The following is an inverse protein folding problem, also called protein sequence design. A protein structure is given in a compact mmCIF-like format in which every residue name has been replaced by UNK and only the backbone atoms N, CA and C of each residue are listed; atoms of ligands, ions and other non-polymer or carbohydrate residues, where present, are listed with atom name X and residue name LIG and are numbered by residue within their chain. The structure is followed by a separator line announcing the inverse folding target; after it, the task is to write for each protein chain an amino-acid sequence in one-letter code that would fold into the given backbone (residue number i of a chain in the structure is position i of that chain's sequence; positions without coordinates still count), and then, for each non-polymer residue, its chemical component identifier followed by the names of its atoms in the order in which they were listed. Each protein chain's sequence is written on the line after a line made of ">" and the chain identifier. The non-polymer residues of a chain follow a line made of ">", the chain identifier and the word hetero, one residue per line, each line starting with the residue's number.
data_IF_395153637144
#
_entry.id   IF_395153637144
#
_cell.length_a   1.000
_cell.length_b   1.000
_cell.length_c   1.000
_cell.angle_alpha   90.00
_cell.angle_beta   90.00
_cell.angle_gamma   90.00
#
_symmetry.space_group_name_H-M   'P 1'
#
loop_
_entity.id
_entity.type
_entity.pdbx_description
1 polymer ?
#
# COMPACT_ATOMS: atom_id res chain seq x y z
N UNK A 1 -13.91 -27.33 -3.57
CA UNK A 1 -14.21 -25.73 -3.15
C UNK A 1 -13.42 -25.54 -1.98
N UNK A 2 -12.96 -24.16 -2.04
CA UNK A 2 -12.07 -23.57 -1.60
C UNK A 2 -12.81 -22.80 0.01
N UNK A 3 -11.96 -23.26 1.15
CA UNK A 3 -12.48 -22.91 2.38
C UNK A 3 -13.75 -21.18 2.37
N UNK A 4 -14.74 -21.18 2.96
CA UNK A 4 -15.26 -19.88 3.11
C UNK A 4 -14.48 -18.47 4.17
N UNK A 5 -14.94 -17.23 3.53
CA UNK A 5 -13.97 -16.17 4.67
C UNK A 5 -15.42 -16.37 5.81
N UNK A 6 -14.98 -16.24 7.17
CA UNK A 6 -15.61 -15.62 8.03
C UNK A 6 -15.96 -13.81 8.12
N UNK A 7 -15.03 -13.25 7.69
CA UNK A 7 -15.47 -11.56 7.75
C UNK A 7 -16.25 -11.54 7.03
N UNK A 8 -17.12 -10.36 8.36
CA UNK A 8 -18.28 -9.65 7.36
C UNK A 8 -18.36 -7.35 7.66
N UNK A 9 -18.72 -7.63 6.27
CA UNK A 9 -18.35 -6.16 5.73
C UNK A 9 -19.64 -5.72 7.19
N UNK A 10 -19.25 -4.03 7.34
CA UNK A 10 -20.37 -3.32 8.14
C UNK A 10 -21.79 -3.23 8.15
N UNK A 11 -22.17 -3.48 6.75
CA UNK A 11 -23.66 -4.12 6.14
C UNK A 11 -23.91 -5.42 7.17
N UNK A 12 -23.17 -6.18 7.51
CA UNK A 12 -23.53 -7.48 7.70
C UNK A 12 -23.55 -8.62 6.45
N UNK A 13 -22.88 -8.10 5.31
CA UNK A 13 -22.60 -8.89 4.17
C UNK A 13 -21.08 -9.90 4.82
N UNK A 14 -21.12 -10.62 3.97
CA UNK A 14 -19.98 -12.00 4.28
C UNK A 14 -19.09 -11.23 2.83
N UNK A 15 -17.58 -11.49 3.38
CA UNK A 15 -16.43 -11.23 2.52
C UNK A 15 -16.10 -12.11 1.52
N UNK A 16 -15.96 -11.78 0.27
CA UNK A 16 -16.18 -13.12 -0.67
C UNK A 16 -14.64 -12.85 -1.60
N UNK A 17 -13.97 -13.87 -1.93
CA UNK A 17 -12.32 -14.12 -2.34
C UNK A 17 -13.05 -13.51 -4.17
N UNK A 18 -12.33 -12.54 -4.87
CA UNK A 18 -11.77 -12.74 -6.40
C UNK A 18 -12.34 -13.71 -7.17
N UNK A 19 -13.50 -13.88 -7.97
CA UNK A 19 -13.49 -15.28 -8.74
C UNK A 19 -12.29 -15.37 -9.78
N UNK A 20 -11.20 -14.42 -9.87
CA UNK A 20 -10.03 -14.91 -10.72
C UNK A 20 -8.90 -15.52 -9.16
N UNK A 21 -8.70 -14.88 -8.43
CA UNK A 21 -8.60 -16.46 -7.00
C UNK A 21 -8.98 -17.33 -6.67
N UNK A 22 -10.55 -17.31 -6.62
CA UNK A 22 -10.66 -18.61 -6.44
C UNK A 22 -10.34 -19.70 -7.31
N UNK A 23 -10.60 -19.19 -9.06
CA UNK A 23 -9.96 -20.05 -9.70
C UNK A 23 -8.30 -20.52 -9.59
N UNK A 24 -8.14 -19.19 -9.67
CA UNK A 24 -6.66 -19.94 -9.36
C UNK A 24 -6.39 -21.10 -7.81
N UNK A 25 -7.28 -20.65 -6.49
CA UNK A 25 -6.85 -21.56 -5.60
C UNK A 25 -7.52 -23.05 -6.31
N UNK A 26 -8.47 -23.27 -6.72
CA UNK A 26 -8.61 -24.36 -7.50
C UNK A 26 -7.85 -25.18 -8.49
N UNK A 27 -7.40 -24.25 -9.65
CA UNK A 27 -6.36 -24.71 -10.15
C UNK A 27 -4.76 -25.35 -9.45
N UNK A 28 -4.67 -24.45 -8.32
CA UNK A 28 -3.30 -24.54 -7.58
C UNK A 28 -3.62 -25.88 -6.47
N UNK A 29 -4.68 -26.59 -6.40
CA UNK A 29 -5.46 -27.49 -5.46
C UNK A 29 -4.71 -28.82 -6.20
N UNK A 30 -4.86 -28.75 -7.52
CA UNK A 30 -4.58 -29.89 -8.34
C UNK A 30 -2.96 -30.15 -8.75
N UNK A 31 -2.15 -29.17 -8.12
CA UNK A 31 -0.64 -29.62 -8.63
C UNK A 31 -0.18 -30.66 -7.31
N UNK A 32 0.89 -30.36 -7.61
CA UNK A 32 2.11 -31.62 -6.40
C UNK A 32 2.27 -30.32 -5.21
N UNK A 33 2.69 -30.35 -3.84
CA UNK A 33 2.75 -29.46 -3.20
C UNK A 33 4.52 -28.93 -3.67
N UNK A 34 5.49 -29.88 -4.50
CA UNK A 34 6.45 -29.18 -5.24
C UNK A 34 6.52 -28.51 -5.70
N UNK A 35 5.84 -28.22 -6.74
CA UNK A 35 5.28 -27.58 -8.16
C UNK A 35 4.75 -26.17 -7.73
N UNK A 36 3.78 -26.29 -6.19
CA UNK A 36 3.04 -25.39 -5.60
C UNK A 36 4.37 -24.12 -5.18
N UNK A 37 5.38 -24.65 -4.57
CA UNK A 37 6.46 -24.12 -4.08
C UNK A 37 7.39 -24.18 -5.22
N UNK A 38 7.60 -24.58 -6.51
CA UNK A 38 8.04 -23.98 -7.26
C UNK A 38 8.07 -22.76 -7.78
N UNK A 39 6.51 -22.61 -7.87
CA UNK A 39 5.78 -21.64 -8.78
C UNK A 39 5.41 -20.45 -7.42
N UNK A 40 5.34 -20.95 -6.32
CA UNK A 40 5.73 -19.36 -5.59
C UNK A 40 7.22 -18.72 -5.46
N UNK A 41 7.80 -19.35 -5.37
CA UNK A 41 9.22 -18.83 -5.80
C UNK A 41 8.98 -18.06 -7.45
N UNK A 42 7.98 -17.92 -7.81
CA UNK A 42 8.45 -16.89 -9.16
C UNK A 42 7.62 -15.79 -9.04
N UNK A 43 8.06 -14.65 -9.52
CA UNK A 43 8.27 -13.51 -8.93
C UNK A 43 7.81 -12.40 -10.23
N UNK A 44 7.40 -13.02 -11.34
CA UNK A 44 7.22 -12.07 -12.63
C UNK A 44 5.67 -12.27 -12.39
N UNK A 45 4.61 -11.15 -12.60
CA UNK A 45 3.21 -10.92 -12.67
C UNK A 45 2.66 -11.48 -13.57
N UNK A 46 3.15 -11.25 -15.00
CA UNK A 46 3.09 -11.88 -16.62
C UNK A 46 3.58 -13.25 -16.52
N UNK A 47 4.40 -14.07 -16.07
CA UNK A 47 4.42 -15.45 -15.74
C UNK A 47 2.72 -16.15 -15.64
N UNK A 48 2.68 -17.01 -16.53
CA UNK A 48 1.28 -17.54 -16.67
C UNK A 48 1.57 -18.52 -15.45
N UNK A 49 2.80 -18.83 -14.76
CA UNK A 49 2.65 -19.92 -13.84
C UNK A 49 2.55 -18.88 -12.35
N UNK A 50 2.86 -17.82 -12.26
CA UNK A 50 3.03 -17.31 -11.22
C UNK A 50 1.45 -17.33 -10.47
N UNK A 51 1.93 -17.30 -8.76
CA UNK A 51 0.95 -17.68 -7.79
C UNK A 51 0.72 -16.18 -7.30
N UNK A 52 -0.95 -15.54 -6.90
CA UNK A 52 -0.79 -14.39 -6.60
C UNK A 52 -0.64 -14.31 -5.16
N UNK A 53 -0.35 -13.60 -4.53
CA UNK A 53 -0.40 -13.37 -2.97
C UNK A 53 -1.56 -13.97 -2.04
N UNK A 54 -2.55 -13.61 -2.73
CA UNK A 54 -4.11 -13.92 -2.27
C UNK A 54 -4.09 -15.12 -2.02
N UNK A 55 -3.83 -16.34 -3.20
CA UNK A 55 -3.92 -17.71 -3.37
C UNK A 55 -2.99 -18.45 -2.52
N UNK A 56 -1.92 -17.71 -2.67
CA UNK A 56 -0.40 -18.47 -1.81
C UNK A 56 -0.78 -18.10 -0.49
N UNK A 57 -1.64 -17.08 0.11
CA UNK A 57 -1.69 -17.16 1.50
C UNK A 57 -2.92 -17.74 2.01
N UNK A 58 -3.91 -18.59 0.82
CA UNK A 58 -4.93 -19.45 1.24
C UNK A 58 -4.31 -20.76 1.55
N UNK A 59 -3.31 -21.14 1.02
CA UNK A 59 -2.50 -22.45 0.97
C UNK A 59 -1.57 -22.47 2.49
N UNK A 60 -0.96 -21.12 2.75
CA UNK A 60 -0.62 -20.81 3.99
C UNK A 60 -1.29 -21.28 5.12
N UNK A 61 -2.11 -20.36 5.04
CA UNK A 61 -3.70 -20.70 6.11
C UNK A 61 -4.33 -22.29 6.06
N UNK A 62 -4.22 -23.23 5.09
CA UNK A 62 -4.87 -24.53 4.84
C UNK A 62 -3.80 -25.88 4.89
N UNK A 63 -2.58 -25.12 5.30
CA UNK A 63 -1.54 -26.20 4.94
C UNK A 63 -1.10 -26.84 5.99
N UNK A 64 -1.06 -28.29 6.13
CA UNK A 64 -0.95 -28.88 7.59
C UNK A 64 0.61 -28.35 8.44
N UNK A 65 0.97 -28.28 9.06
CA UNK A 65 2.00 -28.05 10.24
C UNK A 65 3.28 -28.84 9.52
N UNK A 66 4.52 -28.49 9.10
CA UNK A 66 5.35 -28.68 8.62
C UNK A 66 6.65 -27.70 7.29
N UNK A 67 7.49 -28.81 7.16
CA UNK A 67 8.62 -27.41 6.12
C UNK A 67 7.27 -27.20 4.67
N UNK A 68 6.96 -27.74 4.23
CA UNK A 68 5.80 -27.21 3.02
C UNK A 68 5.04 -25.54 3.64
N UNK A 69 4.35 -25.68 4.30
CA UNK A 69 3.73 -24.85 4.69
C UNK A 69 4.91 -23.75 5.20
N UNK A 70 6.12 -24.19 5.90
CA UNK A 70 7.00 -22.93 6.87
C UNK A 70 7.42 -22.18 5.22
N UNK A 71 7.98 -23.03 3.87
CA UNK A 71 8.44 -23.08 2.77
C UNK A 71 7.50 -21.44 1.88
N UNK A 72 6.27 -21.99 1.96
CA UNK A 72 5.03 -21.17 1.27
C UNK A 72 5.20 -20.01 2.13
N UNK A 73 5.44 -20.19 3.59
CA UNK A 73 4.89 -18.76 4.33
C UNK A 73 6.79 -18.00 4.32
N UNK A 74 7.62 -18.25 4.11
CA UNK A 74 8.83 -17.80 3.67
C UNK A 74 8.58 -16.71 2.61
N UNK A 75 8.05 -17.79 1.60
CA UNK A 75 7.70 -16.64 0.05
C UNK A 75 6.71 -15.47 0.13
N UNK A 76 5.58 -15.84 1.03
CA UNK A 76 4.58 -14.49 1.48
C UNK A 76 5.36 -13.69 2.10
N UNK A 77 6.15 -13.98 3.35
CA UNK A 77 6.77 -13.02 3.98
C UNK A 77 8.09 -11.82 2.86
N UNK A 78 8.66 -12.88 2.05
CA UNK A 78 9.38 -11.76 0.96
C UNK A 78 8.69 -11.00 0.34
N UNK A 79 7.40 -11.55 -0.20
CA UNK A 79 6.26 -10.84 -0.95
C UNK A 79 5.82 -9.47 0.34
N UNK A 80 5.30 -9.70 1.20
CA UNK A 80 5.08 -8.30 2.53
C UNK A 80 6.75 -7.66 2.22
N UNK A 81 7.95 -8.30 2.21
CA UNK A 81 8.62 -7.46 2.59
C UNK A 81 9.29 -6.13 1.12
N UNK A 82 8.89 -6.66 0.34
CA UNK A 82 8.89 -6.08 -0.95
C UNK A 82 7.95 -5.29 -1.13
N UNK A 83 6.35 -5.28 -0.52
CA UNK A 83 5.67 -4.12 -0.98
C UNK A 83 5.70 -3.17 -0.17
N UNK A 84 6.73 -3.18 0.92
CA UNK A 84 7.17 -1.94 1.60
C UNK A 84 7.87 -1.27 1.13
N UNK A 85 8.24 0.26 1.25
CA UNK A 85 9.48 0.61 0.80
C UNK A 85 10.65 0.38 1.23
N UNK A 86 11.32 0.70 0.29
CA UNK A 86 13.51 0.22 0.51
C UNK A 86 13.32 1.43 1.92
N UNK A 87 14.58 0.61 2.08
CA UNK A 87 15.18 1.30 3.56
C UNK A 87 16.47 2.26 3.03
N UNK A 88 16.69 2.16 1.76
CA UNK A 88 17.45 3.19 1.06
C UNK A 88 17.36 4.46 0.77
N UNK A 89 17.12 5.77 1.12
CA UNK A 89 16.97 7.05 -0.14
C UNK A 89 17.27 7.05 -1.36
N UNK A 90 16.94 7.67 -2.26
CA UNK A 90 17.24 7.65 -3.27
C UNK A 90 18.42 8.25 -4.01
N UNK A 91 19.34 8.51 -3.10
CA UNK A 91 20.99 8.66 -3.03
C UNK A 91 21.92 7.93 -2.42
N UNK A 92 21.12 6.40 -1.80
CA UNK A 92 21.98 5.40 -1.45
C UNK A 92 22.61 5.56 -0.05
N UNK A 93 22.88 7.06 0.05
CA UNK A 93 23.69 7.16 1.07
C UNK A 93 23.59 7.21 2.93
N UNK A 94 21.93 6.99 3.10
CA UNK A 94 21.20 7.17 4.45
C UNK A 94 20.28 6.26 4.47
N UNK A 95 20.32 5.18 5.52
CA UNK A 95 19.34 4.22 5.97
C UNK A 95 18.42 5.44 6.85
N UNK A 96 16.76 4.94 6.00
CA UNK A 96 16.60 5.91 7.01
C UNK A 96 16.01 4.83 7.88
N UNK A 97 16.15 5.37 9.84
CA UNK A 97 15.41 4.51 10.77
C UNK A 97 14.24 4.33 11.24
N UNK A 98 13.42 4.99 10.40
CA UNK A 98 12.02 5.63 10.44
C UNK A 98 11.42 4.54 9.37
N UNK A 99 12.02 4.60 7.71
CA UNK A 99 11.53 3.39 6.99
C UNK A 99 11.80 2.04 7.20
N UNK A 100 12.98 2.17 8.04
CA UNK A 100 13.34 0.56 8.50
C UNK A 100 12.41 0.22 9.69
N UNK A 101 12.13 0.86 10.59
CA UNK A 101 11.08 0.77 11.17
C UNK A 101 9.52 0.46 11.04
N UNK A 102 8.98 1.65 10.19
CA UNK A 102 7.79 0.85 9.33
C UNK A 102 8.01 -0.06 8.50
N UNK A 103 8.94 -0.99 8.03
CA UNK A 103 9.29 -2.04 6.94
C UNK A 103 9.12 -3.15 7.98
N UNK A 104 9.34 -2.78 9.54
CA UNK A 104 9.27 -4.27 10.58
C UNK A 104 8.26 -4.51 11.34
N UNK A 105 7.98 -2.88 11.32
CA UNK A 105 6.71 -3.12 11.86
C UNK A 105 5.24 -3.85 11.01
N UNK A 106 5.17 -3.68 9.88
CA UNK A 106 4.39 -4.20 8.62
C UNK A 106 4.78 -5.66 8.85
N UNK A 107 5.64 -5.87 8.74
CA UNK A 107 6.24 -7.27 8.19
C UNK A 107 5.69 -8.11 9.51
N UNK A 108 6.06 -8.11 11.18
CA UNK A 108 5.86 -8.30 12.33
C UNK A 108 4.29 -8.23 12.86
N UNK A 109 3.01 -7.32 12.49
CA UNK A 109 2.12 -7.34 12.14
C UNK A 109 1.84 -8.16 11.42
N UNK A 110 2.24 -8.05 10.37
CA UNK A 110 1.62 -9.56 9.34
C UNK A 110 2.06 -11.06 9.96
N UNK A 111 3.08 -11.17 10.69
CA UNK A 111 3.66 -12.35 11.30
C UNK A 111 2.97 -12.58 12.39
N UNK A 112 2.22 -11.96 13.07
CA UNK A 112 1.57 -11.89 14.42
C UNK A 112 0.29 -12.30 13.92
N UNK A 113 -0.42 -11.85 12.82
CA UNK A 113 -1.68 -12.29 12.34
C UNK A 113 -1.81 -14.01 12.20
N UNK A 114 -0.43 -14.17 11.58
CA UNK A 114 -0.27 -15.49 10.85
C UNK A 114 -0.06 -16.84 12.12
N UNK A 115 0.28 -16.35 13.21
CA UNK A 115 0.64 -16.91 14.66
C UNK A 115 -0.44 -17.03 15.47
N UNK A 116 -1.50 -15.93 15.00
CA UNK A 116 -2.64 -15.93 15.48
C UNK A 116 -3.65 -16.54 15.42
N UNK A 117 -3.86 -16.94 13.60
CA UNK A 117 -4.75 -17.73 13.08
C UNK A 117 -4.05 -19.18 13.07
N UNK A 118 -3.03 -19.15 13.34
CA UNK A 118 -2.52 -21.03 13.99
C UNK A 118 -3.36 -21.47 15.05
N UNK A 119 -3.24 -20.75 15.64
CA UNK A 119 -4.13 -20.66 17.47
C UNK A 119 -5.70 -20.71 17.01
N UNK A 120 -5.87 -20.13 17.17
CA UNK A 120 -7.18 -19.81 16.46
C UNK A 120 -8.00 -19.20 15.25
N UNK A 121 -8.47 -19.32 14.31
CA UNK A 121 -8.87 -18.69 13.12
C UNK A 121 -9.21 -17.20 13.47
N UNK A 122 -8.38 -16.41 12.35
CA UNK A 122 -7.99 -14.32 12.14
C UNK A 122 -8.80 -14.23 11.24
N UNK A 123 -10.46 -13.59 11.41
CA UNK A 123 -10.82 -13.07 10.11
C UNK A 123 -10.26 -12.20 9.42
N UNK A 124 -9.14 -11.42 10.03
CA UNK A 124 -8.42 -9.90 9.43
C UNK A 124 -7.57 -10.61 8.39
N UNK A 125 -7.28 -11.75 8.54
CA UNK A 125 -6.39 -12.43 7.26
C UNK A 125 -7.45 -12.84 6.25
N UNK A 126 -8.65 -12.89 6.39
CA UNK A 126 -9.56 -12.70 5.04
C UNK A 126 -10.10 -11.73 4.31
N UNK A 127 -9.52 -10.33 4.68
CA UNK A 127 -9.21 -9.10 4.27
C UNK A 127 -8.03 -9.22 3.37
N UNK A 128 -7.13 -10.28 3.37
CA UNK A 128 -5.47 -10.23 2.33
C UNK A 128 -5.70 -11.57 1.41
N UNK A 129 -6.69 -12.45 1.77
CA UNK A 129 -6.85 -13.39 0.69
C UNK A 129 -8.07 -12.32 -0.25
N UNK A 130 -8.90 -11.24 -0.45
CA UNK A 130 -9.85 -11.25 -0.79
C UNK A 130 -8.74 -9.70 -1.70
N UNK A 131 -7.82 -9.16 -1.13
CA UNK A 131 -7.20 -8.55 -1.62
C UNK A 131 -6.00 -7.80 -0.94
N UNK A 132 -4.92 -8.69 -1.07
CA UNK A 132 -3.77 -8.71 -0.36
C UNK A 132 -3.10 -7.37 -0.46
N UNK A 133 -2.85 -6.90 -1.46
CA UNK A 133 -2.20 -5.25 -1.66
C UNK A 133 -2.80 -4.45 -0.89
N UNK A 134 -4.08 -4.64 -1.06
CA UNK A 134 -4.87 -3.14 -0.04
C UNK A 134 -4.90 -3.86 1.67
N UNK A 135 -4.55 -4.48 2.06
CA UNK A 135 -4.54 -5.19 3.38
C UNK A 135 -2.94 -4.49 3.44
N UNK A 136 -2.08 -4.65 2.91
CA UNK A 136 -0.53 -4.74 3.15
C UNK A 136 -0.37 -3.31 2.97
N UNK A 137 -1.37 -2.14 2.15
CA UNK A 137 -1.27 -1.17 1.95
C UNK A 137 -1.54 -0.06 3.12
N UNK A 138 -3.11 -0.82 3.81
CA UNK A 138 -3.33 0.30 5.51
C UNK A 138 -2.63 -1.08 6.45
N UNK A 139 -2.23 -1.82 6.63
CA UNK A 139 -0.94 -1.96 7.36
C UNK A 139 0.34 -1.12 7.76
N UNK A 140 0.67 -0.80 6.44
CA UNK A 140 1.72 0.01 6.25
C UNK A 140 0.92 1.77 6.39
N UNK A 141 -0.44 2.20 6.58
CA UNK A 141 -0.60 3.24 6.71
C UNK A 141 -0.93 3.23 8.38
N UNK A 142 -1.02 2.20 8.69
CA UNK A 142 -1.30 1.92 10.64
C UNK A 142 0.28 1.97 11.20
N UNK A 143 0.98 1.22 10.51
CA UNK A 143 2.87 1.35 11.66
C UNK A 143 3.24 3.16 11.10
N UNK A 144 2.83 3.90 9.78
CA UNK A 144 3.23 5.24 9.23
C UNK A 144 2.66 6.06 10.55
N UNK A 145 1.73 5.97 11.05
CA UNK A 145 0.58 6.76 11.95
C UNK A 145 1.23 6.41 13.33
N UNK A 146 1.76 5.41 13.11
CA UNK A 146 2.51 5.28 14.76
C UNK A 146 3.68 5.95 15.01
N UNK A 147 4.52 5.60 13.86
CA UNK A 147 6.02 6.02 13.54
C UNK A 147 6.04 7.71 13.60
N UNK A 148 4.95 8.17 13.30
CA UNK A 148 4.38 9.66 13.01
C UNK A 148 4.74 10.63 13.94
N UNK A 149 3.82 9.94 15.38
CA UNK A 149 3.79 9.98 16.58
C UNK A 149 5.17 10.43 17.47
N UNK A 150 6.47 10.12 16.59
CA UNK A 150 7.71 9.54 17.29
C UNK A 150 8.82 11.01 17.17
N UNK A 151 8.13 11.01 15.21
CA UNK A 151 9.22 11.95 14.67
C UNK A 151 8.76 13.96 15.02
N UNK A 152 7.59 13.53 14.85
CA UNK A 152 6.53 14.89 15.16
C UNK A 152 6.58 15.69 15.84
N UNK A 153 7.47 15.11 17.34
CA UNK A 153 8.04 15.92 18.80
C UNK A 153 8.94 17.19 18.33
N UNK A 154 9.88 17.08 17.43
CA UNK A 154 10.79 17.97 17.17
C UNK A 154 10.68 18.94 15.73
N UNK A 155 10.19 18.84 15.07
CA UNK A 155 10.34 19.50 13.35
C UNK A 155 9.87 20.71 13.34
N UNK A 156 10.48 22.10 13.38
CA UNK A 156 10.41 23.31 13.37
C UNK A 156 9.41 23.44 12.14
N UNK A 157 8.30 24.02 11.97
CA UNK A 157 7.74 24.31 10.67
C UNK A 157 7.91 25.36 9.95
N UNK A 158 8.79 25.26 8.83
CA UNK A 158 9.31 26.62 8.05
C UNK A 158 7.65 27.24 7.35
N UNK A 159 8.10 28.76 7.47
CA UNK A 159 6.97 29.58 7.03
C UNK A 159 7.39 29.90 5.73
N UNK A 160 6.23 30.15 4.92
CA UNK A 160 5.49 30.60 3.88
C UNK A 160 6.75 31.19 3.23
N UNK A 161 7.24 31.24 2.23
CA UNK A 161 6.86 31.87 0.56
C UNK A 161 8.04 31.44 -0.05
N UNK A 162 6.93 31.36 -1.42
CA UNK A 162 7.17 30.39 -2.79
C UNK A 162 6.25 31.27 -3.83
N UNK A 163 6.38 32.08 -4.51
CA UNK A 163 5.85 32.99 -5.33
C UNK A 163 5.34 31.86 -6.65
N UNK A 164 3.92 31.80 -7.17
CA UNK A 164 3.25 31.54 -7.77
C UNK A 164 3.71 31.88 -9.76
N UNK A 165 3.79 31.20 -10.20
CA UNK A 165 4.18 31.32 -11.76
C UNK A 165 2.40 31.14 -11.90
N UNK A 166 1.72 31.74 -12.81
CA UNK A 166 0.52 31.67 -13.16
C UNK A 166 0.16 30.67 -14.49
N UNK A 167 0.88 29.89 -15.19
CA UNK A 167 1.42 29.26 -15.73
C UNK A 167 0.44 27.34 -15.20
N UNK A 168 0.44 27.32 -14.40
CA UNK A 168 0.44 26.25 -13.29
C UNK A 168 -0.93 26.65 -12.52
N UNK A 169 -1.72 27.46 -12.91
CA UNK A 169 -3.37 27.04 -12.69
C UNK A 169 -4.51 26.84 -13.94
N UNK A 170 -3.71 27.00 -15.33
CA UNK A 170 -4.59 26.59 -16.27
C UNK A 170 -4.72 25.40 -16.81
N UNK A 171 -3.77 24.39 -16.07
CA UNK A 171 -3.52 23.34 -17.11
C UNK A 171 -3.72 22.01 -15.89
N UNK A 172 -4.17 21.90 -14.50
CA UNK A 172 -4.97 20.93 -13.96
C UNK A 172 -6.21 20.73 -14.16
N UNK A 173 -6.83 20.16 -15.06
CA UNK A 173 -8.12 19.90 -15.62
C UNK A 173 -8.21 18.14 -14.61
N UNK A 174 -9.09 17.90 -14.23
CA UNK A 174 -9.13 16.84 -13.76
C UNK A 174 -8.39 15.81 -13.56
N UNK A 175 -7.16 16.16 -13.17
CA UNK A 175 -5.69 14.96 -13.38
C UNK A 175 -5.87 14.15 -11.83
N UNK A 176 -6.28 13.04 -11.85
CA UNK A 176 -5.83 12.08 -11.13
C UNK A 176 -4.95 11.37 -10.79
N UNK A 177 -3.32 11.45 -10.33
CA UNK A 177 -2.92 10.64 -10.24
C UNK A 177 -2.89 9.49 -10.14
N UNK A 178 -3.87 8.77 -9.14
CA UNK A 178 -4.36 7.52 -8.75
C UNK A 178 -5.26 7.44 -9.28
N UNK A 179 -5.96 7.63 -10.54
CA UNK A 179 -6.79 7.07 -11.59
C UNK A 179 -6.26 5.47 -11.53
N UNK A 180 -7.60 4.49 -11.51
CA UNK A 180 -7.53 3.20 -11.51
C UNK A 180 -6.64 2.99 -13.01
N UNK A 181 -7.21 3.63 -13.59
CA UNK A 181 -6.79 3.08 -15.32
C UNK A 181 -5.20 3.32 -15.56
N UNK A 182 -4.27 4.42 -14.81
CA UNK A 182 -3.13 5.01 -14.81
C UNK A 182 -2.48 4.30 -14.19
N UNK A 183 -2.73 3.71 -12.42
CA UNK A 183 -2.11 2.74 -12.10
C UNK A 183 -1.69 1.21 -12.63
N UNK A 184 -2.78 0.78 -13.33
CA UNK A 184 -2.32 -0.41 -14.30
C UNK A 184 -1.65 -0.32 -14.86
N UNK A 185 -1.08 1.15 -15.34
CA UNK A 185 0.11 0.73 -16.28
C UNK A 185 1.72 0.70 -15.96
N UNK A 186 2.29 -0.05 -16.53
CA UNK A 186 3.89 -0.92 -16.28
C UNK A 186 4.40 0.09 -15.96
N UNK A 187 5.42 0.16 -14.83
CA UNK A 187 5.97 0.93 -13.84
C UNK A 187 5.82 2.19 -13.74
N UNK A 188 4.41 2.72 -13.79
CA UNK A 188 3.80 4.00 -13.73
C UNK A 188 3.46 4.26 -11.97
N UNK A 189 3.17 2.88 -11.18
CA UNK A 189 3.06 3.02 -9.50
C UNK A 189 4.58 3.13 -9.11
N UNK A 190 5.62 2.79 -9.65
CA UNK A 190 7.24 2.71 -9.45
C UNK A 190 7.42 4.22 -9.49
N UNK A 191 7.22 4.48 -10.44
CA UNK A 191 7.31 6.35 -10.71
C UNK A 191 6.98 7.32 -10.14
N UNK A 192 5.72 7.18 -9.96
CA UNK A 192 4.52 7.50 -9.29
C UNK A 192 5.13 8.00 -7.70
N UNK A 193 5.33 7.07 -7.40
CA UNK A 193 5.83 6.54 -5.86
C UNK A 193 6.77 7.56 -5.65
N UNK A 194 8.15 7.75 -6.67
CA UNK A 194 9.24 8.24 -6.75
C UNK A 194 9.25 9.75 -7.12
N UNK A 195 8.18 9.96 -7.76
CA UNK A 195 7.64 11.32 -8.14
C UNK A 195 7.11 11.96 -6.95
N UNK A 196 6.34 11.39 -5.79
CA UNK A 196 6.13 11.53 -4.33
C UNK A 196 6.78 11.62 -3.88
N UNK A 197 8.02 11.06 -3.64
CA UNK A 197 9.00 11.21 -2.82
C UNK A 197 10.21 12.37 -2.89
N UNK A 198 9.91 12.81 -4.34
CA UNK A 198 10.61 14.34 -4.79
C UNK A 198 9.74 15.44 -4.48
N UNK A 199 8.85 15.17 -4.00
CA UNK A 199 8.11 16.77 -3.82
C UNK A 199 8.16 17.47 -2.17
N UNK A 200 7.79 18.91 -2.01
CA UNK A 200 8.25 19.33 -1.05
C UNK A 200 7.63 18.59 0.20
N UNK A 201 7.52 18.56 1.60
CA UNK A 201 7.73 17.82 2.71
C UNK A 201 5.82 17.96 2.68
N UNK A 202 5.92 19.30 2.74
CA UNK A 202 4.13 19.77 3.01
C UNK A 202 3.45 19.25 2.15
N UNK A 203 3.76 18.84 0.84
CA UNK A 203 3.20 18.55 -0.39
C UNK A 203 2.38 17.40 -0.83
N UNK A 204 3.87 16.71 -0.62
CA UNK A 204 3.91 15.10 0.33
C UNK A 204 3.28 14.59 1.08
N UNK A 205 2.94 15.43 1.97
CA UNK A 205 1.94 15.01 3.40
C UNK A 205 1.02 14.73 2.77
N UNK A 206 0.22 16.43 2.22
CA UNK A 206 -0.69 16.18 1.12
C UNK A 206 -1.67 15.57 0.82
N UNK A 207 -0.59 15.04 -0.27
CA UNK A 207 -0.33 13.57 -1.72
C UNK A 207 -0.61 12.32 -0.85
N UNK A 208 -0.21 12.58 -0.06
CA UNK A 208 -0.16 11.19 1.04
C UNK A 208 -1.53 10.87 1.95
N UNK A 209 -2.05 11.72 2.13
CA UNK A 209 -3.57 11.87 3.10
C UNK A 209 -4.13 11.57 2.03
N UNK A 210 -4.26 12.39 1.16
CA UNK A 210 -5.18 12.45 -0.10
C UNK A 210 -5.54 10.85 -0.84
N UNK A 211 -4.22 9.86 -1.13
CA UNK A 211 -4.05 9.01 -1.98
C UNK A 211 -4.52 8.00 -0.33
N UNK A 212 -4.87 8.58 1.00
CA UNK A 212 -5.92 7.44 1.96
C UNK A 212 -7.52 7.60 2.01
N UNK A 213 -7.78 8.82 0.60
CA UNK A 213 -9.44 8.91 0.74
C UNK A 213 -9.83 9.64 2.07
N UNK A 214 -8.22 10.89 2.93
CA UNK A 214 -8.84 11.31 3.80
C UNK A 214 -9.16 12.85 3.37
N UNK A 215 -10.53 12.78 3.84
CA UNK A 215 -11.25 14.34 3.25
C UNK A 215 -10.04 15.88 3.81
N UNK A 216 -10.15 16.73 2.93
CA UNK A 216 -9.42 17.65 3.04
C UNK A 216 -10.03 18.92 4.16
N UNK A 217 -11.41 18.44 4.39
CA UNK A 217 -12.30 19.40 5.38
C UNK A 217 -13.41 18.37 5.71
N UNK A 218 -13.72 18.06 6.52
CA UNK A 218 -15.09 17.24 7.53
C UNK A 218 -15.36 18.18 8.66
N UNK A 219 -16.95 18.22 8.29
CA UNK A 219 -17.66 18.73 9.01
C UNK A 219 -17.98 17.92 10.69
N UNK A 220 -18.05 16.60 10.33
CA UNK A 220 -18.04 15.23 10.84
C UNK A 220 -16.71 15.23 12.16
N UNK A 221 -16.86 15.54 13.27
CA UNK A 221 -15.69 15.81 14.18
C UNK A 221 -14.87 13.95 14.49
N UNK A 222 -15.93 13.22 14.11
CA UNK A 222 -14.82 11.67 14.06
C UNK A 222 -14.32 11.53 13.09
N UNK A 223 -14.40 12.59 12.05
CA UNK A 223 -13.60 11.85 10.94
C UNK A 223 -12.90 13.27 10.59
N UNK A 224 -11.11 12.71 11.02
CA UNK A 224 -10.10 13.29 10.56
C UNK A 224 -9.69 14.10 9.56
N UNK A 225 -9.90 15.47 9.07
CA UNK A 225 -9.45 16.06 7.94
C UNK A 225 -8.37 16.89 7.95
N UNK A 226 -7.83 16.61 6.65
CA UNK A 226 -6.30 17.07 5.92
C UNK A 226 -6.25 18.24 6.36
N UNK A 227 -6.61 19.49 6.39
CA UNK A 227 -7.03 20.53 7.48
C UNK A 227 -6.38 20.72 9.08
N UNK A 228 -7.25 20.11 9.25
CA UNK A 228 -7.31 19.63 10.80
C UNK A 228 -5.90 18.91 11.20
N UNK A 229 -5.85 18.13 10.75
CA UNK A 229 -4.33 17.21 10.89
C UNK A 229 -2.92 18.34 10.21
N UNK A 230 -2.84 19.22 9.37
CA UNK A 230 -1.74 19.55 8.95
C UNK A 230 -2.38 20.81 9.71
N UNK A 231 -3.03 21.83 10.69
CA UNK A 231 -2.98 22.72 11.08
C UNK A 231 -3.18 23.75 10.42
N UNK A 232 -3.18 23.58 9.15
CA UNK A 232 -3.95 24.57 8.09
C UNK A 232 -5.28 25.16 7.39
N UNK A 233 -5.79 26.22 6.62
CA UNK A 233 -7.15 26.46 5.66
C UNK A 233 -7.26 25.51 4.85
N UNK A 234 -8.39 25.18 4.91
CA UNK A 234 -8.93 24.36 3.48
C UNK A 234 -8.11 24.81 2.54
N UNK A 235 -8.16 26.35 2.02
CA UNK A 235 -7.90 27.00 1.00
C UNK A 235 -6.17 26.47 0.69
N UNK A 236 -5.30 27.21 1.93
CA UNK A 236 -3.91 26.70 1.59
C UNK A 236 -4.00 25.03 1.57
N UNK A 237 -4.77 24.09 1.85
CA UNK A 237 -4.44 22.29 1.55
C UNK A 237 -4.86 21.91 -0.13
N UNK A 238 -6.15 22.43 -0.23
CA UNK A 238 -6.18 22.84 -2.18
C UNK A 238 -5.54 23.21 -2.82
N UNK A 239 -4.36 24.71 -2.48
CA UNK A 239 -3.37 25.07 -3.19
C UNK A 239 -2.40 24.65 -3.43
N UNK A 240 -2.28 23.93 -2.07
CA UNK A 240 -0.94 23.15 -2.02
C UNK A 240 -0.70 21.64 -2.87
N UNK A 241 -2.22 21.05 -2.81
CA UNK A 241 -2.37 19.54 -3.35
C UNK A 241 -2.16 19.47 -4.88
N UNK A 242 -2.93 21.11 -5.16
CA UNK A 242 -2.58 20.99 -6.95
C UNK A 242 -1.90 21.72 -7.32
N UNK A 243 -0.62 22.23 -6.57
CA UNK A 243 0.57 22.46 -6.64
C UNK A 243 1.24 21.04 -6.95
N UNK A 244 1.15 20.19 -6.20
CA UNK A 244 1.75 18.55 -6.36
C UNK A 244 1.37 17.50 -7.40
N UNK A 245 -0.24 18.12 -7.73
CA UNK A 245 -0.87 16.95 -8.49
C UNK A 245 0.09 17.51 -10.21
N UNK A 246 0.36 18.86 -10.37
CA UNK A 246 0.65 19.87 -11.60
C UNK A 246 2.47 19.01 -11.50
N UNK A 247 3.13 18.83 -10.28
CA UNK A 247 4.33 19.01 -10.53
C UNK A 247 4.62 16.94 -10.82
N UNK A 248 3.81 16.21 -10.12
CA UNK A 248 3.54 14.97 -10.65
C UNK A 248 3.18 14.83 -11.82
N UNK A 249 2.28 15.28 -12.05
CA UNK A 249 2.32 15.46 -14.02
C UNK A 249 3.20 15.69 -14.69
N UNK A 250 4.39 16.61 -14.70
CA UNK A 250 5.58 17.06 -15.33
C UNK A 250 6.51 16.04 -15.33
N UNK A 251 6.04 15.61 -14.03
CA UNK A 251 7.55 14.10 -13.54
C UNK A 251 7.32 13.05 -14.32
N UNK A 252 5.92 13.10 -14.38
CA UNK A 252 5.33 11.22 -14.71
C UNK A 252 5.44 12.12 -16.53
N UNK A 253 4.89 12.90 -17.39
CA UNK A 253 4.82 13.27 -18.75
C UNK A 253 6.15 13.03 -18.90
N UNK A 254 7.94 13.58 -18.22
CA UNK A 254 9.12 13.51 -18.83
C UNK A 254 9.58 12.06 -18.61
N UNK A 255 9.36 11.06 -17.88
CA UNK A 255 9.69 9.74 -17.30
C UNK A 255 9.12 9.08 -18.39
N UNK A 256 8.26 9.25 -19.28
CA UNK A 256 7.11 8.35 -19.99
C UNK A 256 7.86 8.80 -21.05
N UNK A 257 9.02 9.79 -21.72
CA UNK A 257 9.60 9.82 -23.11
C UNK A 257 10.85 9.34 -23.14
N UNK A 258 11.35 9.17 -22.37
CA UNK A 258 13.06 8.60 -22.20
C UNK A 258 12.27 6.77 -22.27
#
# INVERSE_FOLDING_TARGET
>A
MARSLRKHKLDGTPYFRRDKVEFEIQALAEISAAELERRADLWQVNDPEFVSPEALLYFVRNAAAGAHRDKLTEKLLLRVARRVPSVADAGGKTVSLTKMNIREDVRDHFVDLLLSDRKQYDDRLDYYEVNFNSAVAADRRDANAQHWKHENRTAEIETEDGEVSAQVELAVGDYNPFDADELDKKDYRRLLDEAIDSLPEFQRRIVVMWRQDIPIESNDPSIESISKVLGKSEKTIRTHRDKAFASLKLRLERKGRT
#
